data_IF_308112734385
#
_entry.id   IF_308112734385
#
_cell.length_a   1.000
_cell.length_b   1.000
_cell.length_c   1.000
_cell.angle_alpha   90.00
_cell.angle_beta   90.00
_cell.angle_gamma   90.00
#
_symmetry.space_group_name_H-M   'P 1'
#
loop_
_entity.id
_entity.type
_entity.pdbx_description
1 polymer ?
#
# COMPACT_ATOMS: atom_id res chain seq x y z
N UNK A 1 -2.82 -82.49 -52.93
CA UNK A 1 -1.27 -82.70 -52.56
C UNK A 1 -0.80 -81.60 -52.81
N UNK A 2 0.25 -81.16 -51.60
CA UNK A 2 0.70 -80.54 -51.07
C UNK A 2 1.76 -79.20 -51.62
N UNK A 3 2.31 -78.44 -50.42
CA UNK A 3 3.43 -77.09 -50.99
C UNK A 3 2.51 -75.80 -51.06
N UNK A 4 2.85 -74.99 -50.02
CA UNK A 4 3.39 -74.80 -48.70
C UNK A 4 3.84 -73.26 -48.29
N UNK A 5 3.78 -72.89 -47.31
CA UNK A 5 4.19 -71.54 -47.11
C UNK A 5 4.80 -71.17 -45.62
N UNK A 6 5.78 -70.64 -45.14
CA UNK A 6 6.65 -70.46 -44.22
C UNK A 6 6.70 -69.43 -42.75
N UNK A 7 6.86 -70.56 -41.98
CA UNK A 7 7.20 -69.63 -40.74
C UNK A 7 7.80 -68.56 -40.57
N UNK A 8 7.49 -67.20 -40.25
CA UNK A 8 8.45 -66.26 -40.22
C UNK A 8 8.10 -65.20 -38.72
N UNK A 9 9.82 -65.44 -37.64
CA UNK A 9 9.67 -64.91 -36.53
C UNK A 9 9.40 -63.40 -35.90
N UNK A 10 8.83 -63.41 -35.00
CA UNK A 10 9.16 -61.79 -33.96
C UNK A 10 9.53 -60.85 -34.24
N UNK A 11 8.37 -59.37 -34.21
CA UNK A 11 9.06 -58.62 -34.32
C UNK A 11 8.94 -57.87 -33.11
N UNK A 12 10.17 -57.39 -31.89
CA UNK A 12 10.20 -57.26 -30.88
C UNK A 12 9.14 -55.67 -30.89
N UNK A 13 7.93 -55.52 -30.39
CA UNK A 13 7.62 -53.98 -29.42
C UNK A 13 8.46 -53.55 -28.63
N UNK A 14 9.56 -52.89 -29.48
CA UNK A 14 10.23 -51.98 -28.71
C UNK A 14 9.38 -51.04 -27.50
N UNK A 15 9.93 -51.07 -26.19
CA UNK A 15 9.34 -49.70 -25.35
C UNK A 15 9.42 -48.34 -25.77
N UNK A 16 8.48 -47.78 -25.91
CA UNK A 16 8.24 -46.57 -26.23
C UNK A 16 8.39 -45.82 -24.65
N UNK A 17 9.10 -45.48 -24.40
CA UNK A 17 9.35 -44.34 -23.32
C UNK A 17 8.72 -43.04 -23.41
N UNK A 18 7.85 -42.71 -21.93
CA UNK A 18 7.28 -41.59 -21.81
C UNK A 18 7.49 -40.02 -22.57
N UNK A 19 6.02 -39.56 -23.10
CA UNK A 19 5.48 -38.26 -23.22
C UNK A 19 4.56 -38.46 -21.87
N UNK A 20 4.87 -38.05 -21.06
CA UNK A 20 4.30 -37.47 -19.52
C UNK A 20 4.36 -35.98 -19.77
N UNK A 21 3.33 -35.97 -21.17
CA UNK A 21 2.57 -34.31 -21.14
C UNK A 21 1.88 -34.09 -19.42
N UNK A 22 2.87 -33.30 -18.82
CA UNK A 22 2.15 -32.88 -17.33
C UNK A 22 1.03 -32.32 -17.87
N UNK A 23 -0.22 -33.07 -17.40
CA UNK A 23 -1.36 -32.65 -17.43
C UNK A 23 -1.46 -31.49 -15.49
N UNK A 24 -1.11 -30.48 -15.60
CA UNK A 24 -1.32 -29.87 -14.09
C UNK A 24 -2.84 -29.84 -14.16
N UNK A 25 -2.74 -30.42 -12.62
CA UNK A 25 -3.97 -30.63 -12.08
C UNK A 25 -4.88 -29.00 -11.91
N UNK A 26 -6.10 -29.28 -12.26
CA UNK A 26 -6.82 -28.03 -11.65
C UNK A 26 -6.97 -27.16 -11.11
N UNK A 27 -5.87 -27.91 -9.85
CA UNK A 27 -5.69 -27.45 -8.18
C UNK A 27 -4.42 -26.62 -8.41
N UNK A 28 -3.41 -26.73 -9.41
CA UNK A 28 -2.38 -26.13 -9.31
C UNK A 28 -3.13 -24.64 -9.77
N UNK A 29 -3.40 -25.04 -10.92
CA UNK A 29 -4.04 -23.30 -11.77
C UNK A 29 -4.74 -22.53 -10.96
N UNK A 30 -5.40 -23.42 -10.14
CA UNK A 30 -6.34 -22.17 -9.00
C UNK A 30 -5.33 -21.69 -8.16
N UNK A 31 -4.17 -22.49 -7.69
CA UNK A 31 -3.68 -22.11 -6.61
C UNK A 31 -2.50 -21.09 -7.16
N UNK A 32 -2.88 -20.40 -8.66
CA UNK A 32 -2.11 -19.55 -9.31
C UNK A 32 -2.67 -18.18 -9.45
N UNK A 33 -3.71 -17.97 -8.89
CA UNK A 33 -4.71 -16.54 -8.96
C UNK A 33 -4.24 -15.86 -7.88
N UNK A 34 -4.23 -14.51 -8.15
CA UNK A 34 -3.79 -13.62 -7.72
C UNK A 34 -4.65 -13.15 -5.95
N UNK A 35 -5.99 -13.91 -6.01
CA UNK A 35 -7.04 -14.01 -5.20
C UNK A 35 -6.67 -14.67 -4.27
N UNK A 36 -5.87 -16.11 -4.31
CA UNK A 36 -6.34 -17.12 -3.42
C UNK A 36 -4.07 -16.39 -2.66
N UNK A 37 -3.77 -15.65 -2.95
CA UNK A 37 -3.07 -15.38 -2.28
C UNK A 37 -3.12 -14.69 -0.63
N UNK A 38 -2.03 -15.46 0.00
CA UNK A 38 -2.14 -15.71 1.85
C UNK A 38 -2.23 -13.80 1.93
N UNK A 39 -2.99 -13.45 3.20
CA UNK A 39 -3.25 -11.90 3.32
C UNK A 39 -2.13 -11.35 3.96
N UNK A 40 -1.37 -12.44 4.38
CA UNK A 40 0.34 -11.63 5.03
C UNK A 40 1.25 -11.21 3.71
N UNK A 41 1.02 -12.50 2.66
CA UNK A 41 1.85 -11.99 1.21
C UNK A 41 0.88 -10.75 0.36
N UNK A 42 0.11 -10.83 0.45
CA UNK A 42 -0.61 -9.10 0.18
C UNK A 42 -0.33 -7.57 1.09
N UNK A 43 -0.25 -7.97 2.07
CA UNK A 43 0.19 -7.39 3.34
C UNK A 43 1.47 -6.74 2.99
N UNK A 44 2.34 -7.87 2.81
CA UNK A 44 3.83 -7.16 2.32
C UNK A 44 4.28 -6.71 0.96
N UNK A 45 3.27 -7.33 -0.05
CA UNK A 45 3.44 -6.13 -1.34
C UNK A 45 2.98 -5.06 -1.23
N UNK A 46 1.88 -4.88 -0.40
CA UNK A 46 1.00 -3.08 -0.01
C UNK A 46 1.98 -2.28 0.56
N UNK A 47 2.73 -2.75 1.97
CA UNK A 47 3.56 -2.07 2.06
C UNK A 47 4.71 -1.05 1.34
N UNK A 48 5.09 -2.17 -0.10
CA UNK A 48 5.94 -1.47 -0.83
C UNK A 48 4.86 -0.07 -1.87
N UNK A 49 3.86 -0.09 -1.93
CA UNK A 49 2.98 0.36 -3.05
C UNK A 49 2.92 1.91 -2.15
N UNK A 50 2.54 2.75 -3.18
CA UNK A 50 2.43 4.09 -3.07
C UNK A 50 1.66 4.32 -1.92
N UNK A 51 1.51 5.87 -1.67
CA UNK A 51 0.08 6.20 -0.87
C UNK A 51 -1.63 6.79 -1.77
N UNK A 52 -0.99 6.54 -3.16
CA UNK A 52 -1.95 6.77 -3.98
C UNK A 52 -2.69 5.61 -4.41
N UNK A 53 -1.89 4.72 -4.50
CA UNK A 53 -2.25 3.08 -4.82
C UNK A 53 -3.15 2.43 -3.70
N UNK A 54 -2.40 2.68 -2.56
CA UNK A 54 -3.17 2.05 -1.59
C UNK A 54 -4.48 2.92 -0.74
N UNK A 55 -4.41 4.28 -1.12
CA UNK A 55 -5.83 4.84 -1.23
C UNK A 55 -6.94 4.63 -2.24
N UNK A 56 -6.68 4.42 -3.72
CA UNK A 56 -7.37 4.19 -4.62
C UNK A 56 -7.56 3.20 -5.58
N UNK A 57 -6.45 2.45 -5.06
CA UNK A 57 -6.12 1.06 -6.18
C UNK A 57 -6.50 0.31 -5.69
N UNK A 58 -5.72 -0.54 -4.09
CA UNK A 58 -6.08 -1.60 -3.48
C UNK A 58 -7.35 -1.73 -3.02
N UNK A 59 -7.69 -1.04 -1.94
CA UNK A 59 -9.18 -1.64 -1.68
C UNK A 59 -10.13 -1.11 -2.40
N UNK A 60 -9.89 -1.11 -3.98
CA UNK A 60 -11.26 -1.43 -4.64
C UNK A 60 -11.05 -2.52 -5.89
N UNK A 61 -9.92 -3.48 -5.56
CA UNK A 61 -9.95 -4.63 -6.35
C UNK A 61 -10.89 -5.69 -6.38
N UNK A 62 -10.49 -6.23 -4.97
CA UNK A 62 -11.48 -7.41 -4.65
C UNK A 62 -11.58 -7.16 -3.40
N UNK A 63 -12.50 -8.40 -2.19
CA UNK A 63 -12.60 -8.24 -1.33
C UNK A 63 -11.20 -8.55 -0.48
N UNK A 64 -10.67 -9.25 -0.84
CA UNK A 64 -9.34 -10.14 -0.38
C UNK A 64 -8.46 -8.68 0.03
N UNK A 65 -8.07 -8.26 -1.20
CA UNK A 65 -7.14 -6.83 -1.22
C UNK A 65 -7.35 -6.09 -0.26
N UNK A 66 -8.90 -5.66 -0.23
CA UNK A 66 -9.48 -4.50 0.96
C UNK A 66 -9.02 -4.98 2.21
N UNK A 67 -9.60 -5.85 2.42
CA UNK A 67 -9.59 -6.68 4.30
C UNK A 67 -7.74 -6.77 3.82
N UNK A 68 -6.84 -7.13 3.18
CA UNK A 68 -5.61 -6.75 3.54
C UNK A 68 -4.66 -5.65 3.88
N UNK A 69 -5.66 -4.70 2.88
CA UNK A 69 -5.04 -3.32 2.74
C UNK A 69 -5.64 -2.63 4.20
N UNK A 70 -6.58 -3.02 5.29
CA UNK A 70 -7.07 -2.65 6.80
C UNK A 70 -5.98 -2.98 7.35
N UNK A 71 -4.56 -3.39 7.71
CA UNK A 71 -3.31 -4.19 7.69
C UNK A 71 -3.00 -2.66 8.15
N UNK A 72 -2.66 -1.98 9.53
CA UNK A 72 -1.97 -1.03 10.04
C UNK A 72 -0.53 -0.64 9.60
N UNK A 73 0.02 -2.09 9.05
CA UNK A 73 1.56 -1.83 8.64
C UNK A 73 1.72 -0.89 7.13
N UNK A 74 0.39 -1.69 6.46
CA UNK A 74 0.31 -0.78 5.21
C UNK A 74 0.78 0.68 5.03
N UNK A 75 0.08 1.21 5.98
CA UNK A 75 0.44 2.82 6.53
C UNK A 75 0.95 3.23 7.57
N UNK A 76 2.20 2.85 7.68
CA UNK A 76 3.79 3.15 8.62
C UNK A 76 4.34 4.49 8.26
N UNK A 77 4.41 4.23 6.89
CA UNK A 77 4.53 4.90 5.89
C UNK A 77 4.22 6.36 5.02
N UNK A 78 3.52 7.39 5.40
CA UNK A 78 2.43 8.38 4.63
C UNK A 78 3.22 9.04 4.16
N UNK A 79 3.79 8.58 2.83
CA UNK A 79 4.45 9.78 1.57
C UNK A 79 3.12 10.29 0.56
N UNK A 80 3.03 11.40 0.72
CA UNK A 80 2.89 12.31 -0.11
C UNK A 80 3.39 12.53 -1.41
N UNK A 81 4.23 12.54 -1.93
CA UNK A 81 5.44 12.78 -2.89
C UNK A 81 4.55 12.33 -3.95
N UNK A 82 3.88 11.21 -4.16
CA UNK A 82 2.79 10.76 -5.04
C UNK A 82 1.50 10.95 -5.45
N UNK A 83 0.98 11.96 -4.45
CA UNK A 83 -0.37 12.32 -4.39
C UNK A 83 -0.54 13.74 -4.36
N UNK A 84 -1.16 14.74 -4.65
CA UNK A 84 -1.71 16.19 -4.53
C UNK A 84 -2.79 15.65 -3.84
N UNK A 85 -2.67 16.31 -2.45
CA UNK A 85 -4.26 16.49 -1.39
C UNK A 85 -4.85 18.09 -1.54
N UNK A 86 -4.23 18.37 -2.56
CA UNK A 86 -5.14 20.12 -2.61
C UNK A 86 -6.20 19.68 -3.01
N UNK A 87 -7.16 20.20 -2.68
CA UNK A 87 -9.09 20.44 -3.31
C UNK A 87 -8.68 21.02 -4.35
N UNK A 88 -9.81 20.13 -5.28
CA UNK A 88 -9.67 19.48 -6.60
C UNK A 88 -8.68 19.55 -7.61
N UNK A 89 -7.65 19.16 -7.06
CA UNK A 89 -7.01 17.77 -7.46
C UNK A 89 -7.50 16.67 -8.24
N UNK A 90 -6.86 16.42 -9.40
CA UNK A 90 -6.51 15.00 -10.09
C UNK A 90 -7.33 13.39 -8.71
N UNK A 91 -6.69 13.70 -7.76
CA UNK A 91 -6.06 12.77 -6.76
C UNK A 91 -7.71 12.91 -5.77
N UNK A 92 -7.89 14.21 -5.28
CA UNK A 92 -8.65 14.45 -4.16
C UNK A 92 -10.62 14.46 -5.11
N UNK A 93 -10.12 14.76 -6.49
CA UNK A 93 -11.51 14.24 -7.08
C UNK A 93 -11.63 12.67 -7.48
N UNK A 94 -10.92 11.81 -7.20
CA UNK A 94 -11.11 10.86 -7.30
C UNK A 94 -11.34 9.94 -6.02
N UNK A 95 -10.37 10.49 -5.24
CA UNK A 95 -10.90 10.15 -3.33
C UNK A 95 -12.07 10.62 -3.20
N UNK A 96 -12.37 11.14 -3.87
CA UNK A 96 -14.55 11.96 -3.21
C UNK A 96 -15.52 11.34 -3.76
N UNK A 97 -14.81 10.74 -4.78
CA UNK A 97 -15.73 9.69 -5.89
C UNK A 97 -15.84 8.32 -5.22
N UNK A 98 -14.61 7.61 -5.27
CA UNK A 98 -14.42 6.14 -4.98
C UNK A 98 -15.50 6.03 -3.13
N UNK A 99 -14.81 7.27 -1.88
CA UNK A 99 -14.87 7.11 -0.76
C UNK A 99 -16.94 7.64 -0.64
N UNK A 100 -17.36 8.15 -1.51
CA UNK A 100 -18.67 8.58 -1.49
C UNK A 100 -18.62 9.81 -1.28
N UNK A 101 -18.19 11.03 -0.99
CA UNK A 101 -17.92 12.05 0.20
C UNK A 101 -18.69 13.11 -0.46
N UNK A 102 -19.41 13.93 0.20
CA UNK A 102 -19.84 15.28 -0.30
C UNK A 102 -18.97 16.63 -0.61
N UNK A 103 -17.88 16.30 0.01
CA UNK A 103 -16.93 17.30 -0.32
C UNK A 103 -15.54 16.65 0.48
N UNK A 104 -14.57 17.30 0.00
CA UNK A 104 -13.30 17.11 0.54
C UNK A 104 -12.65 17.91 1.59
N UNK A 105 -11.97 17.30 2.60
CA UNK A 105 -11.20 18.28 3.68
C UNK A 105 -10.09 17.79 3.73
N UNK A 106 -8.72 17.95 3.79
CA UNK A 106 -7.69 18.28 3.80
C UNK A 106 -7.69 17.35 5.41
N UNK A 107 -8.13 18.10 6.64
CA UNK A 107 -8.37 17.50 7.81
C UNK A 107 -9.44 15.82 7.74
N UNK A 108 -10.14 15.75 6.40
CA UNK A 108 -10.44 14.40 6.94
C UNK A 108 -9.63 13.44 6.17
N UNK A 109 -8.87 14.32 5.16
CA UNK A 109 -7.97 12.90 4.24
C UNK A 109 -6.76 12.19 5.75
N UNK A 110 -6.52 13.59 6.38
CA UNK A 110 -5.40 13.03 7.68
C UNK A 110 -6.28 11.91 8.60
N UNK A 111 -7.19 12.52 8.62
CA UNK A 111 -8.03 11.59 9.99
C UNK A 111 -8.26 9.88 9.06
N UNK A 112 -8.73 9.48 7.86
CA UNK A 112 -8.61 8.61 7.10
C UNK A 112 -7.30 8.18 7.11
N UNK A 113 -6.14 8.60 7.02
CA UNK A 113 -4.91 8.04 6.56
C UNK A 113 -4.67 7.58 8.59
N UNK A 114 -5.15 8.09 9.47
CA UNK A 114 -4.64 8.27 10.74
C UNK A 114 -5.19 6.55 11.29
N UNK A 115 -6.61 6.77 10.91
CA UNK A 115 -7.50 5.83 11.10
C UNK A 115 -7.09 4.27 10.46
N UNK A 116 -6.41 3.97 9.32
CA UNK A 116 -5.97 3.20 8.25
C UNK A 116 -5.04 2.79 9.17
N UNK A 117 -3.55 3.57 9.84
CA UNK A 117 -2.76 3.38 10.47
C UNK A 117 -2.74 2.89 11.95
N UNK A 118 -3.63 3.02 12.25
CA UNK A 118 -4.62 1.95 13.96
C UNK A 118 -3.59 3.32 14.51
N UNK A 119 -3.38 4.56 14.36
CA UNK A 119 -2.19 5.68 14.84
C UNK A 119 -0.79 5.21 14.96
N UNK A 120 -0.37 4.02 14.28
CA UNK A 120 1.03 3.44 14.42
C UNK A 120 1.82 4.07 12.90
N UNK A 121 1.71 5.01 12.65
CA UNK A 121 2.25 6.05 11.31
C UNK A 121 3.34 6.45 11.90
N UNK A 122 4.35 5.99 11.36
CA UNK A 122 5.92 6.48 12.14
C UNK A 122 6.88 7.55 11.02
N UNK A 123 6.79 7.19 9.69
CA UNK A 123 7.19 8.15 9.01
C UNK A 123 5.93 9.23 8.10
N UNK A 124 6.30 10.49 8.18
CA UNK A 124 5.60 10.98 7.11
C UNK A 124 6.40 12.07 6.28
N UNK A 125 6.15 12.05 4.87
CA UNK A 125 7.28 12.39 3.54
C UNK A 125 6.26 13.18 2.93
N UNK A 126 6.53 14.74 2.82
CA UNK A 126 5.86 15.22 2.15
C UNK A 126 6.73 16.18 1.09
N UNK A 127 6.57 16.25 -0.03
CA UNK A 127 7.30 17.30 -0.82
C UNK A 127 7.20 18.80 -0.65
N UNK A 128 8.34 18.97 -0.62
CA UNK A 128 8.47 20.48 -0.17
C UNK A 128 7.91 21.77 -0.66
N UNK A 129 7.23 21.46 -2.06
CA UNK A 129 6.34 22.31 -2.86
C UNK A 129 5.14 22.00 -2.15
N UNK A 130 4.65 21.29 -0.84
CA UNK A 130 3.31 21.33 0.03
C UNK A 130 3.60 21.23 0.95
N UNK A 131 2.97 22.49 1.79
CA UNK A 131 2.73 22.61 2.83
C UNK A 131 1.81 22.25 3.61
N UNK A 132 2.24 21.32 4.75
CA UNK A 132 0.63 20.97 5.56
C UNK A 132 0.54 21.90 6.78
N UNK A 133 -0.78 22.57 7.10
CA UNK A 133 -0.90 23.51 7.78
C UNK A 133 -0.48 23.06 9.12
N UNK A 134 0.30 24.10 10.17
CA UNK A 134 0.39 24.04 11.15
C UNK A 134 -0.10 22.93 11.83
N UNK A 135 -1.80 23.66 12.36
CA UNK A 135 -3.09 22.65 13.51
C UNK A 135 -2.59 21.35 12.85
N UNK A 136 -2.50 21.42 11.30
CA UNK A 136 -2.76 19.57 11.04
C UNK A 136 -1.62 18.82 11.24
N UNK A 137 -0.44 19.35 11.14
CA UNK A 137 1.10 18.90 11.84
C UNK A 137 0.67 18.64 13.37
N UNK A 138 0.54 19.33 14.02
CA UNK A 138 0.16 19.17 15.38
C UNK A 138 -1.09 18.36 15.53
N UNK A 139 -1.57 18.20 14.40
CA UNK A 139 -2.94 17.32 15.14
C UNK A 139 -2.33 15.68 14.90
N UNK A 140 -1.65 15.23 13.57
CA UNK A 140 -1.03 14.15 13.46
C UNK A 140 -0.18 13.93 14.22
N UNK A 141 0.84 14.92 14.83
CA UNK A 141 2.18 14.41 15.79
C UNK A 141 1.14 13.90 17.18
N UNK A 142 -0.16 14.71 17.43
CA UNK A 142 -0.69 14.12 18.61
C UNK A 142 -1.34 12.57 18.80
N UNK A 143 -1.74 12.61 17.35
CA UNK A 143 -2.45 11.20 17.09
C UNK A 143 -1.31 9.98 16.68
N UNK A 144 -0.35 10.02 16.32
CA UNK A 144 0.81 9.05 16.55
C UNK A 144 2.23 9.84 16.44
N UNK A 145 2.16 9.49 18.33
CA UNK A 145 3.64 10.10 18.75
C UNK A 145 4.85 9.46 18.65
N UNK A 146 4.96 8.54 18.15
CA UNK A 146 6.25 7.81 17.39
C UNK A 146 6.30 8.69 15.93
N UNK A 147 5.65 9.75 15.30
CA UNK A 147 5.70 9.99 13.77
C UNK A 147 6.63 10.70 13.80
N UNK A 148 7.50 10.75 12.50
CA UNK A 148 9.18 11.72 12.41
C UNK A 148 8.42 12.59 11.36
N UNK A 149 8.94 13.54 10.48
CA UNK A 149 8.62 14.31 9.92
C UNK A 149 9.58 14.45 9.27
N UNK A 150 9.71 13.94 7.93
CA UNK A 150 10.73 13.67 7.03
C UNK A 150 10.45 14.91 5.51
N UNK A 151 11.13 16.08 5.96
CA UNK A 151 10.91 16.93 4.35
C UNK A 151 12.24 16.61 3.95
N UNK A 152 12.73 16.06 2.88
CA UNK A 152 13.30 15.84 1.80
C UNK A 152 14.17 17.28 2.00
N UNK A 153 15.40 17.43 1.72
CA UNK A 153 15.95 18.69 1.71
C UNK A 153 15.74 19.97 0.26
N UNK A 154 14.57 20.80 0.48
CA UNK A 154 14.81 21.99 0.17
C UNK A 154 16.69 22.64 -0.06
N UNK A 155 16.79 22.40 -1.01
CA UNK A 155 17.97 23.09 -1.33
C UNK A 155 17.43 24.21 -0.22
N UNK A 156 18.18 24.40 1.02
CA UNK A 156 18.12 25.57 2.08
C UNK A 156 18.06 27.20 2.02
N UNK A 157 17.39 26.81 1.30
CA UNK A 157 17.27 28.45 0.84
C UNK A 157 17.07 29.82 2.49
N UNK A 158 16.79 28.80 3.02
CA UNK A 158 16.74 29.93 4.97
C UNK A 158 16.37 29.10 6.05
N UNK A 159 17.42 28.86 6.87
CA UNK A 159 17.15 27.78 7.78
C UNK A 159 16.72 28.53 8.49
N UNK A 160 16.39 29.81 8.89
CA UNK A 160 15.57 30.64 10.07
C UNK A 160 14.02 29.87 9.68
N UNK A 161 13.79 29.63 8.60
CA UNK A 161 12.45 29.32 8.28
C UNK A 161 12.01 27.90 9.18
N UNK A 162 12.83 26.97 8.96
CA UNK A 162 13.03 25.61 9.51
C UNK A 162 13.45 25.24 10.82
N UNK A 163 13.88 26.40 11.69
CA UNK A 163 14.07 26.48 13.13
C UNK A 163 13.32 26.95 13.64
N UNK A 164 12.40 28.27 13.22
CA UNK A 164 11.14 28.83 13.60
C UNK A 164 10.01 28.05 13.86
N UNK A 165 9.83 27.01 12.57
CA UNK A 165 9.21 25.84 12.32
C UNK A 165 8.95 24.47 13.21
N UNK A 166 10.53 24.04 13.75
CA UNK A 166 10.45 22.85 14.60
C UNK A 166 10.47 23.76 16.44
N UNK A 167 10.75 24.85 16.62
CA UNK A 167 10.36 25.43 17.81
C UNK A 167 8.35 26.07 17.53
N UNK A 168 8.08 25.85 16.47
CA UNK A 168 6.64 26.33 16.93
C UNK A 168 5.79 24.92 16.90
N UNK A 169 6.31 23.90 16.79
CA UNK A 169 5.69 22.70 16.58
C UNK A 169 6.02 21.71 18.14
N UNK A 170 7.20 22.25 18.30
CA UNK A 170 7.74 21.45 19.69
C UNK A 170 7.16 22.54 20.91
N UNK A 171 6.61 23.67 20.53
CA UNK A 171 6.54 24.50 22.12
C UNK A 171 4.58 24.35 21.71
N UNK A 172 3.94 24.06 20.70
CA UNK A 172 2.56 23.60 20.89
C UNK A 172 2.17 22.41 21.16
N UNK A 173 3.22 21.65 20.84
CA UNK A 173 3.08 19.88 21.93
C UNK A 173 3.57 20.24 23.21
N UNK A 174 4.08 20.97 23.62
CA UNK A 174 4.92 20.96 25.25
C UNK A 174 3.49 22.35 25.70
N UNK A 175 2.55 23.42 25.25
CA UNK A 175 2.07 23.83 26.07
C UNK A 175 0.27 23.10 25.87
N UNK A 176 0.53 22.11 25.02
CA UNK A 176 -0.90 21.37 25.29
C UNK A 176 -0.76 20.36 25.98
N UNK A 177 0.43 19.64 26.03
CA UNK A 177 0.91 18.63 27.12
C UNK A 177 0.13 19.33 28.73
N UNK A 178 0.70 20.64 28.99
CA UNK A 178 -0.12 21.51 30.40
C UNK A 178 -0.61 21.63 30.20
N UNK A 179 -1.41 21.54 29.35
CA UNK A 179 -3.16 21.86 29.24
C UNK A 179 -4.25 20.69 29.45
N UNK A 180 -3.24 19.56 29.28
CA UNK A 180 -4.22 18.42 29.37
C UNK A 180 -3.94 17.66 30.71
N UNK A 181 -2.78 18.46 31.76
CA UNK A 181 -3.16 18.31 33.24
C UNK A 181 -3.73 19.25 34.38
N UNK A 182 -4.30 19.73 33.81
CA UNK A 182 -4.93 20.92 34.32
C UNK A 182 -6.70 21.12 34.20
#
# INVERSE_FOLDING_TARGET
MDVGSPKRGKIHKGKSVADEGTAMSEQAMNDRQWENLPTNCLVDIFQKLSLHDLTLGVPFVCKSWYEASLDPSCWKILDFKTIDPRPGSEFTEKFKHEYRLDKYQFRGFLNFLIRRSCKLAILLIHPPSQRIPINDLVYILKECPKLDIYNPPLSVKNPGLMRKFILTVHETILRRASYEFM
#
